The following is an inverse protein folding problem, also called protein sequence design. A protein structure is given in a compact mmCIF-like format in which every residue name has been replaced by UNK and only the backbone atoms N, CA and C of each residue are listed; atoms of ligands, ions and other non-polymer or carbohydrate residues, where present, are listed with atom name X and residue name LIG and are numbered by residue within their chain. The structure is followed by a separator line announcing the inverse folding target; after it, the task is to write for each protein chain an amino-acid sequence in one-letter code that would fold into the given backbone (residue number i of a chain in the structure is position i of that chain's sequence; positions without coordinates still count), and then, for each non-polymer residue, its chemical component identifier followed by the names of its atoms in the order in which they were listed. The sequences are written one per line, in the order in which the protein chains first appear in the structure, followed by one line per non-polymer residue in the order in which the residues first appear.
data_IF_102323110495
#
_entry.id   IF_102323110495
#
_cell.length_a   1.000
_cell.length_b   1.000
_cell.length_c   1.000
_cell.angle_alpha   90.00
_cell.angle_beta   90.00
_cell.angle_gamma   90.00
#
_symmetry.space_group_name_H-M   'P 1'
#
loop_
_entity.id
_entity.type
_entity.pdbx_description
1 polymer ?
#
# COMPACT_ATOMS: atom_id res chain seq x y z
N UNK A 1 -5.74 -17.04 -29.59
CA UNK A 1 -5.36 -15.72 -28.41
C UNK A 1 -3.83 -15.43 -28.64
N UNK A 2 -3.65 -14.12 -29.15
CA UNK A 2 -2.54 -13.64 -29.42
C UNK A 2 -1.40 -13.40 -28.00
N UNK A 3 -0.30 -14.04 -27.79
CA UNK A 3 0.55 -13.70 -27.04
C UNK A 3 1.69 -12.60 -27.62
N UNK A 4 1.29 -10.94 -26.48
CA UNK A 4 1.88 -9.64 -26.70
C UNK A 4 3.35 -9.68 -26.50
N UNK A 5 4.21 -9.24 -27.47
CA UNK A 5 5.72 -9.09 -27.48
C UNK A 5 6.08 -8.55 -25.88
N UNK A 6 6.77 -8.63 -25.72
CA UNK A 6 7.97 -8.67 -23.89
C UNK A 6 8.49 -7.16 -24.06
N UNK A 7 8.07 -6.76 -25.06
CA UNK A 7 8.89 -5.19 -25.37
C UNK A 7 8.22 -4.11 -24.78
N UNK A 8 7.31 -4.07 -23.68
CA UNK A 8 5.98 -3.27 -22.95
C UNK A 8 7.02 -2.76 -21.73
N UNK A 9 8.00 -3.76 -21.22
CA UNK A 9 8.45 -3.45 -19.88
C UNK A 9 9.08 -1.74 -19.86
N UNK A 10 8.57 -0.85 -19.87
CA UNK A 10 9.58 0.74 -19.88
C UNK A 10 9.43 0.81 -18.06
N UNK A 11 10.43 0.61 -17.45
CA UNK A 11 10.65 0.95 -16.08
C UNK A 11 9.77 2.08 -15.77
N UNK A 12 8.61 2.08 -14.39
CA UNK A 12 8.36 3.17 -13.92
C UNK A 12 9.00 3.73 -13.37
N UNK A 13 9.66 4.97 -13.59
CA UNK A 13 10.23 6.05 -13.07
C UNK A 13 9.56 6.43 -11.71
N UNK A 14 8.78 6.27 -10.94
CA UNK A 14 7.90 7.46 -10.25
C UNK A 14 8.75 8.37 -9.55
N UNK A 15 8.16 9.40 -9.48
CA UNK A 15 8.91 10.66 -9.33
C UNK A 15 8.64 11.21 -7.86
N UNK A 16 10.08 11.15 -7.02
CA UNK A 16 10.20 11.34 -5.49
C UNK A 16 9.23 11.21 -4.64
N UNK A 17 9.82 11.66 -3.15
CA UNK A 17 9.00 10.57 -2.05
C UNK A 17 8.07 10.74 -1.72
N UNK A 18 7.41 11.87 -2.37
CA UNK A 18 5.75 12.65 -2.56
C UNK A 18 4.85 11.80 -2.61
N UNK A 19 5.19 10.60 -3.73
CA UNK A 19 4.31 9.25 -3.92
C UNK A 19 4.31 7.63 -3.33
N UNK A 20 5.51 7.89 -3.17
CA UNK A 20 6.17 6.23 -2.53
C UNK A 20 5.18 5.61 -1.92
N UNK A 21 4.65 5.93 -0.61
CA UNK A 21 4.41 5.08 0.49
C UNK A 21 2.96 4.83 0.35
N UNK A 22 2.01 5.87 -0.62
CA UNK A 22 0.51 5.67 -1.03
C UNK A 22 0.70 4.84 -1.95
N UNK A 23 1.61 5.02 -3.18
CA UNK A 23 1.59 3.64 -4.32
C UNK A 23 2.11 2.44 -3.31
N UNK A 24 3.33 2.11 -2.60
CA UNK A 24 3.64 0.76 -2.05
C UNK A 24 2.44 0.34 -1.23
N UNK A 25 1.63 0.92 -0.28
CA UNK A 25 0.63 0.36 0.32
C UNK A 25 -0.86 0.07 -0.29
N UNK A 26 -1.11 0.70 -1.33
CA UNK A 26 -1.83 0.73 -2.88
C UNK A 26 -1.21 -0.84 -3.14
N UNK A 27 0.10 -0.62 -4.03
CA UNK A 27 0.09 -1.90 -4.62
C UNK A 27 -0.04 -3.24 -3.73
N UNK A 28 0.45 -3.09 -2.76
CA UNK A 28 0.56 -4.21 -1.54
C UNK A 28 -1.17 -4.68 -1.01
N UNK A 29 -1.94 -3.61 -0.85
CA UNK A 29 -3.54 -4.09 -1.26
C UNK A 29 -3.89 -5.06 -1.99
N UNK A 30 -3.55 -4.63 -3.13
CA UNK A 30 -3.71 -4.84 -4.64
C UNK A 30 -3.36 -6.83 -4.57
N UNK A 31 -2.36 -6.64 -4.46
CA UNK A 31 -1.24 -8.21 -4.05
C UNK A 31 -2.11 -8.91 -3.49
N UNK A 32 -2.64 -8.71 -2.24
CA UNK A 32 -3.15 -9.20 -1.33
C UNK A 32 -4.55 -9.73 -1.76
N UNK A 33 -5.14 -8.91 -1.83
CA UNK A 33 -6.69 -9.11 -2.56
C UNK A 33 -6.65 -10.14 -3.60
N UNK A 34 -5.99 -10.09 -4.56
CA UNK A 34 -5.36 -11.15 -5.59
C UNK A 34 -4.89 -12.51 -5.01
N UNK A 35 -3.85 -12.40 -4.11
CA UNK A 35 -3.47 -13.37 -3.90
C UNK A 35 -4.70 -14.44 -2.81
N UNK A 36 -5.63 -13.46 -2.38
CA UNK A 36 -6.90 -14.39 -0.92
C UNK A 36 -8.04 -14.18 -2.05
N UNK A 37 -7.97 -13.75 -2.97
CA UNK A 37 -9.48 -13.39 -3.43
C UNK A 37 -10.42 -12.81 -2.67
N UNK A 38 -10.13 -11.92 -1.85
CA UNK A 38 -10.58 -11.56 -0.99
C UNK A 38 -10.39 -9.92 -0.45
N UNK A 39 -10.92 -8.59 -0.46
CA UNK A 39 -10.16 -7.46 0.35
C UNK A 39 -10.18 -7.56 1.84
N UNK A 40 -10.79 -8.86 2.71
CA UNK A 40 -11.16 -9.06 3.93
C UNK A 40 -9.83 -8.98 4.60
N UNK A 41 -9.37 -8.37 5.79
CA UNK A 41 -8.45 -7.87 6.66
C UNK A 41 -8.39 -8.17 8.15
N UNK A 42 -9.24 -7.75 8.60
CA UNK A 42 -9.75 -7.88 9.57
C UNK A 42 -8.90 -7.14 11.28
N UNK A 43 -7.93 -6.62 10.63
CA UNK A 43 -6.75 -6.38 11.75
C UNK A 43 -6.96 -5.22 12.74
N UNK A 44 -6.72 -5.02 13.92
CA UNK A 44 -6.48 -3.90 14.97
C UNK A 44 -5.58 -3.71 15.59
N UNK A 45 -5.22 -2.65 16.05
CA UNK A 45 -3.60 -2.65 17.18
C UNK A 45 -4.02 -1.91 18.14
N UNK A 46 -3.96 -2.12 19.43
CA UNK A 46 -3.92 -1.01 20.69
C UNK A 46 -2.43 -0.58 20.58
N UNK A 47 -2.92 0.71 20.88
CA UNK A 47 -1.53 1.81 21.19
C UNK A 47 -1.82 2.50 22.46
N UNK A 48 -1.24 2.19 23.36
CA UNK A 48 -1.16 2.64 24.35
C UNK A 48 -0.98 4.42 24.80
N UNK A 49 -1.37 4.82 25.91
CA UNK A 49 -1.76 5.74 26.66
C UNK A 49 0.14 6.09 26.54
N UNK A 50 0.13 7.09 26.20
CA UNK A 50 1.49 7.68 26.89
C UNK A 50 2.64 7.27 25.54
N UNK A 51 2.57 6.02 24.57
CA UNK A 51 3.53 5.42 24.10
C UNK A 51 4.10 5.91 22.81
N UNK A 52 3.83 7.17 22.20
CA UNK A 52 4.27 7.86 21.50
C UNK A 52 6.07 8.06 21.66
N UNK A 53 6.22 7.59 20.82
CA UNK A 53 7.82 8.31 20.67
C UNK A 53 8.21 10.02 20.70
N UNK A 54 7.72 10.15 19.65
CA UNK A 54 7.42 11.25 19.33
C UNK A 54 7.87 12.63 20.99
N UNK A 55 6.44 12.16 21.64
CA UNK A 55 5.86 12.81 22.61
C UNK A 55 5.25 11.87 23.92
N UNK A 56 6.72 11.13 24.39
CA UNK A 56 6.77 10.07 25.44
C UNK A 56 5.68 10.56 26.77
N UNK A 57 4.57 9.75 27.36
CA UNK A 57 4.14 10.09 28.43
C UNK A 57 2.89 10.81 28.15
N UNK A 58 2.73 11.58 27.30
CA UNK A 58 1.77 12.60 26.92
C UNK A 58 0.54 11.77 25.98
N UNK A 59 1.12 11.57 24.78
CA UNK A 59 0.46 11.23 23.70
C UNK A 59 0.46 9.29 23.32
N UNK A 60 -1.15 8.37 22.52
CA UNK A 60 -1.71 9.30 22.94
C UNK A 60 -2.33 9.47 24.29
N UNK A 61 -3.18 10.64 24.87
CA UNK A 61 -3.68 10.56 26.28
C UNK A 61 -4.22 9.42 26.98
N UNK A 62 -4.92 8.47 26.21
CA UNK A 62 -5.86 7.30 26.56
C UNK A 62 -5.70 6.24 25.05
N UNK A 63 -5.75 5.23 25.45
CA UNK A 63 -5.46 3.82 24.97
C UNK A 63 -6.18 4.27 23.73
N UNK A 64 -5.95 4.06 22.39
CA UNK A 64 -6.07 4.08 21.20
C UNK A 64 -6.29 3.04 20.31
N UNK A 65 -7.69 2.16 19.98
CA UNK A 65 -7.54 0.92 18.82
C UNK A 65 -7.58 1.40 17.36
N UNK A 66 -6.79 1.41 16.99
CA UNK A 66 -7.11 1.05 15.69
C UNK A 66 -6.98 -0.38 14.65
N UNK A 67 -8.38 0.15 13.76
CA UNK A 67 -8.92 -1.12 13.47
C UNK A 67 -8.67 -1.35 11.35
N UNK A 68 -8.88 -1.98 11.08
CA UNK A 68 -9.00 -2.31 9.43
C UNK A 68 -9.82 -3.17 8.93
N UNK A 69 -10.94 -3.55 8.91
CA UNK A 69 -11.72 -4.68 8.09
C UNK A 69 -11.07 -5.22 6.56
N UNK A 70 -10.06 -4.01 5.85
CA UNK A 70 -10.08 -4.18 4.86
C UNK A 70 -8.69 -3.68 4.36
N UNK A 71 -7.93 -4.81 3.27
CA UNK A 71 -6.96 -4.17 2.98
C UNK A 71 -6.81 -3.00 2.51
N UNK A 72 -7.60 -2.86 1.59
CA UNK A 72 -8.04 -1.19 0.96
C UNK A 72 -8.09 -0.51 2.46
N UNK A 73 -8.66 -0.45 3.47
CA UNK A 73 -8.85 0.81 4.39
C UNK A 73 -7.73 0.88 4.96
N UNK A 74 -6.75 -0.47 5.42
CA UNK A 74 -5.16 -0.64 5.85
C UNK A 74 -3.72 0.75 4.69
N UNK A 75 -4.69 0.31 3.54
CA UNK A 75 -3.85 1.14 2.55
C UNK A 75 -4.24 2.63 2.99
N UNK A 76 -5.54 2.95 2.63
CA UNK A 76 -6.32 4.20 2.93
C UNK A 76 -5.64 5.17 4.29
N UNK A 77 -5.13 4.48 5.06
CA UNK A 77 -4.99 4.93 6.60
C UNK A 77 -3.40 5.09 6.54
N UNK A 78 -2.62 4.25 5.71
CA UNK A 78 -1.53 4.33 5.52
C UNK A 78 -0.99 5.57 4.76
N UNK A 79 -1.63 5.75 3.78
CA UNK A 79 -1.15 7.10 2.72
C UNK A 79 -1.48 8.41 3.86
N UNK A 80 -2.68 8.50 4.90
CA UNK A 80 -3.29 9.53 5.29
C UNK A 80 -2.29 9.49 6.64
N UNK A 81 -1.61 8.93 7.22
CA UNK A 81 -0.23 9.02 8.22
C UNK A 81 0.90 9.80 7.82
N UNK A 82 0.88 10.16 6.34
CA UNK A 82 1.81 10.51 5.86
C UNK A 82 1.46 12.12 5.40
N UNK A 83 0.28 12.20 5.54
CA UNK A 83 0.15 13.95 5.69
C UNK A 83 -0.48 14.29 7.00
N UNK A 84 -0.39 13.48 7.86
CA UNK A 84 -0.44 13.78 9.69
C UNK A 84 1.02 14.49 10.28
N UNK A 85 1.45 13.48 9.19
CA UNK A 85 2.88 13.41 9.78
C UNK A 85 3.87 14.78 9.08
N UNK A 86 3.17 15.49 8.35
CA UNK A 86 3.65 16.93 7.37
C UNK A 86 4.79 16.54 6.52
N UNK A 87 4.21 15.26 5.98
CA UNK A 87 5.66 15.07 4.55
C UNK A 87 4.89 14.94 3.42
N UNK A 88 3.67 14.66 3.19
CA UNK A 88 2.95 14.76 2.30
C UNK A 88 1.75 15.08 1.96
N UNK A 89 1.65 16.43 0.74
CA UNK A 89 0.57 17.44 0.35
C UNK A 89 -0.37 16.11 -0.02
N UNK A 90 -2.07 16.49 0.27
CA UNK A 90 -2.80 15.49 0.00
C UNK A 90 -2.85 15.86 -1.43
N UNK A 91 -2.78 16.13 -2.44
CA UNK A 91 -2.86 15.69 -3.85
C UNK A 91 -1.80 14.90 -4.28
N UNK A 92 -0.19 14.30 -3.52
CA UNK A 92 0.35 13.60 -3.71
C UNK A 92 -0.13 12.10 -3.43
N UNK A 93 -0.68 12.41 -1.98
CA UNK A 93 -1.30 11.29 -1.59
C UNK A 93 -2.53 10.75 -2.44
N UNK A 94 -3.34 11.49 -2.94
CA UNK A 94 -4.54 11.22 -4.02
C UNK A 94 -3.97 10.87 -4.92
N UNK A 95 -2.94 11.23 -5.70
CA UNK A 95 -2.07 10.59 -6.75
C UNK A 95 -1.44 9.11 -6.39
N UNK A 96 -0.84 9.13 -5.71
CA UNK A 96 0.05 7.88 -5.03
C UNK A 96 -1.06 6.77 -4.88
N UNK A 97 -2.35 7.31 -4.60
CA UNK A 97 -3.35 5.91 -4.46
C UNK A 97 -3.87 5.67 -5.82
N UNK A 98 -4.19 6.59 -6.28
CA UNK A 98 -4.78 5.99 -7.73
C UNK A 98 -3.87 6.25 -9.11
N UNK A 99 -3.19 5.60 -8.54
CA UNK A 99 -1.89 5.09 -9.48
C UNK A 99 -2.47 3.55 -9.82
N UNK A 100 -2.72 3.92 -11.03
CA UNK A 100 -3.75 2.53 -11.51
C UNK A 100 -2.74 0.77 -11.21
N UNK A 101 -3.01 0.53 -10.44
CA UNK A 101 -2.99 -1.38 -10.02
C UNK A 101 -2.05 -1.60 -12.22
N UNK A 102 -3.31 -1.53 -12.71
CA UNK A 102 -3.09 -2.43 -14.07
C UNK A 102 -1.89 -1.51 -14.71
N UNK A 103 -1.16 -0.36 -14.74
CA UNK A 103 -0.15 0.28 -15.22
C UNK A 103 1.09 -0.22 -14.17
N UNK A 104 0.98 -0.38 -12.82
CA UNK A 104 1.98 -0.84 -12.28
C UNK A 104 2.45 -2.17 -12.25
N UNK A 105 1.43 -3.14 -12.54
CA UNK A 105 0.83 -4.72 -12.59
C UNK A 105 1.62 -4.97 -13.56
N UNK A 106 1.23 -4.75 -14.86
CA UNK A 106 1.18 -5.43 -16.41
C UNK A 106 2.20 -5.79 -16.57
N UNK A 107 3.76 -5.48 -15.72
CA UNK A 107 4.95 -5.71 -16.18
C UNK A 107 5.27 -6.92 -14.84
N UNK A 108 4.60 -7.31 -13.67
CA UNK A 108 4.33 -8.23 -12.49
C UNK A 108 3.97 -9.01 -13.26
N UNK A 109 2.60 -8.93 -13.82
CA UNK A 109 1.92 -10.31 -14.34
C UNK A 109 2.50 -11.21 -15.09
N UNK A 110 3.02 -10.50 -15.81
CA UNK A 110 3.87 -11.62 -16.88
C UNK A 110 5.36 -12.57 -16.03
N UNK A 111 5.22 -12.43 -15.04
CA UNK A 111 6.24 -12.95 -13.76
C UNK A 111 5.96 -13.73 -13.17
N UNK A 112 3.94 -13.16 -12.47
CA UNK A 112 3.32 -14.35 -11.83
C UNK A 112 2.61 -15.51 -12.49
N UNK A 113 2.51 -15.58 -13.82
CA UNK A 113 2.18 -16.02 -14.82
C UNK A 113 3.08 -17.70 -14.99
N UNK A 114 4.20 -17.38 -14.75
CA UNK A 114 5.21 -18.41 -14.95
C UNK A 114 5.01 -19.02 -13.32
N UNK A 115 4.13 -20.26 -13.78
CA UNK A 115 3.67 -21.74 -12.86
C UNK A 115 5.06 -22.47 -12.48
N UNK A 116 6.25 -22.29 -12.65
CA UNK A 116 7.50 -23.33 -12.13
C UNK A 116 8.52 -22.60 -11.42
N UNK A 117 8.31 -21.41 -10.43
CA UNK A 117 9.16 -21.04 -10.10
C UNK A 117 9.09 -21.21 -8.10
N UNK A 118 7.29 -22.19 -7.99
CA UNK A 118 7.04 -22.48 -6.51
C UNK A 118 7.49 -24.02 -6.52
N UNK A 119 8.21 -24.52 -7.31
CA UNK A 119 8.59 -26.17 -6.97
C UNK A 119 9.91 -26.12 -7.92
N UNK A 120 11.31 -25.54 -6.73
CA UNK A 120 12.50 -25.62 -6.70
C UNK A 120 13.18 -25.65 -5.39
#
# INVERSE_FOLDING_TARGET
MAALPASNCRHAVLPRILLRSSTFSAVAAEILKTFTGSDTFGASVLIKSGSSLIEPGVVPATDLTLSWPTFSAAAGQAGLSRRYGGIHFQTGDLMGRALDFNKAWRPCRCLATKKEVINR
#
